data_IF_970410082824
#
_entry.id   IF_970410082824
#
_cell.length_a   1.000
_cell.length_b   1.000
_cell.length_c   1.000
_cell.angle_alpha   90.00
_cell.angle_beta   90.00
_cell.angle_gamma   90.00
#
_symmetry.space_group_name_H-M   'P 1'
#
loop_
_entity.id
_entity.type
_entity.pdbx_description
1 polymer ?
#
# COMPACT_ATOMS: atom_id res chain seq x y z
N UNK A 1 29.46 9.90 -11.94
CA UNK A 1 28.46 10.69 -11.04
C UNK A 1 27.25 10.05 -11.58
N UNK A 2 26.71 8.82 -10.81
CA UNK A 2 26.16 7.64 -10.86
C UNK A 2 24.66 8.79 -10.45
N UNK A 3 23.92 8.81 -11.53
CA UNK A 3 22.23 8.71 -11.57
C UNK A 3 21.78 7.77 -10.73
N UNK A 4 22.17 7.46 -9.37
CA UNK A 4 21.19 7.02 -8.83
C UNK A 4 19.69 7.87 -8.63
N UNK A 5 18.89 7.80 -9.70
CA UNK A 5 17.32 7.87 -9.03
C UNK A 5 17.55 7.25 -7.75
N UNK A 6 16.97 7.78 -6.90
CA UNK A 6 16.43 7.60 -5.60
C UNK A 6 15.54 6.39 -5.90
N UNK A 7 16.25 5.27 -5.28
CA UNK A 7 15.09 3.87 -4.90
C UNK A 7 13.71 4.61 -5.03
N UNK A 8 13.01 3.54 -5.83
CA UNK A 8 11.40 4.36 -6.15
C UNK A 8 10.87 4.46 -4.55
N UNK A 9 10.92 5.30 -3.67
CA UNK A 9 11.02 4.54 -2.08
C UNK A 9 10.02 3.51 -1.44
N UNK A 10 11.11 2.42 -1.37
CA UNK A 10 10.48 1.26 -0.71
C UNK A 10 9.50 1.09 0.21
N UNK A 11 8.43 0.70 0.04
CA UNK A 11 7.30 0.47 0.73
C UNK A 11 7.85 -0.91 1.83
N UNK A 12 8.22 -0.02 3.34
CA UNK A 12 8.54 -1.15 4.44
C UNK A 12 7.36 -1.31 4.63
N UNK A 13 7.03 -2.47 4.86
CA UNK A 13 6.04 -3.17 5.69
C UNK A 13 6.77 -3.93 6.86
N UNK A 14 6.01 -3.63 8.31
CA UNK A 14 6.05 -3.73 9.30
C UNK A 14 5.02 -5.19 9.91
N UNK A 15 5.26 -5.68 10.40
CA UNK A 15 4.27 -6.71 10.90
C UNK A 15 3.89 -6.25 12.36
N UNK A 16 2.78 -5.72 12.91
CA UNK A 16 2.41 -5.75 13.71
C UNK A 16 1.68 -6.38 14.51
N UNK A 17 0.96 -7.04 13.77
CA UNK A 17 0.30 -8.61 14.40
C UNK A 17 0.26 -9.79 13.68
N UNK A 18 0.13 -10.73 13.87
CA UNK A 18 0.05 -11.97 12.89
C UNK A 18 -0.73 -11.92 11.55
N UNK A 19 -1.92 -11.33 11.70
CA UNK A 19 -2.84 -10.94 10.93
C UNK A 19 -2.47 -9.99 10.14
N UNK A 20 -1.86 -8.57 10.71
CA UNK A 20 -1.85 -6.88 10.38
C UNK A 20 -0.40 -7.01 9.97
N UNK A 21 -0.52 -6.45 8.92
CA UNK A 21 0.76 -5.44 8.24
C UNK A 21 0.25 -3.76 8.26
N UNK A 22 1.49 -3.29 8.29
CA UNK A 22 1.39 -2.00 7.80
C UNK A 22 2.36 -1.43 6.70
N UNK A 23 1.97 -1.11 6.15
CA UNK A 23 2.70 -0.43 4.93
C UNK A 23 3.44 1.70 5.17
N UNK A 24 4.63 1.14 4.97
CA UNK A 24 4.96 2.74 4.91
C UNK A 24 6.12 2.68 4.00
N UNK A 25 5.89 4.27 3.74
CA UNK A 25 7.23 4.69 2.29
C UNK A 25 7.55 5.98 2.93
N UNK A 26 8.40 5.54 2.85
CA UNK A 26 9.90 6.58 2.98
C UNK A 26 9.24 7.49 4.66
N UNK A 27 8.70 7.03 5.07
CA UNK A 27 8.33 7.32 6.39
C UNK A 27 7.07 8.26 6.50
N UNK A 28 5.76 7.86 5.25
CA UNK A 28 4.61 8.10 5.12
C UNK A 28 3.87 6.78 5.28
N UNK A 29 3.03 7.15 6.18
CA UNK A 29 1.51 6.07 6.26
C UNK A 29 1.23 5.69 5.30
N UNK A 30 1.36 4.65 4.29
CA UNK A 30 0.41 4.70 3.07
C UNK A 30 -0.92 4.04 3.10
N UNK A 31 -1.01 2.13 4.57
CA UNK A 31 -1.91 1.59 4.63
C UNK A 31 -1.90 0.24 5.76
N UNK A 32 -2.70 -0.20 5.51
CA UNK A 32 -2.41 -1.97 5.69
C UNK A 32 -2.76 -2.73 5.41
N UNK A 33 -2.25 -4.35 5.84
CA UNK A 33 -3.14 -5.44 4.84
C UNK A 33 -3.80 -6.05 6.04
N UNK A 34 -4.49 -6.39 6.54
CA UNK A 34 -5.23 -7.29 7.05
C UNK A 34 -4.89 -8.55 6.58
N UNK A 35 -4.39 -9.93 7.55
CA UNK A 35 -5.49 -11.23 6.87
C UNK A 35 -6.65 -11.44 7.67
N UNK A 36 -7.12 -12.06 6.73
CA UNK A 36 -8.65 -12.38 7.33
C UNK A 36 -8.57 -13.73 7.38
N UNK A 37 -9.08 -14.67 8.62
CA UNK A 37 -8.74 -16.12 9.05
C UNK A 37 -9.29 -17.07 7.57
N UNK A 38 -10.23 -16.54 7.04
CA UNK A 38 -10.56 -17.24 5.46
C UNK A 38 -9.04 -17.15 4.84
N UNK A 39 -7.91 -16.99 5.13
CA UNK A 39 -6.60 -16.89 4.61
C UNK A 39 -6.69 -15.86 3.08
N UNK A 40 -7.43 -14.93 3.16
CA UNK A 40 -7.48 -13.75 2.41
C UNK A 40 -6.55 -12.80 2.59
N UNK A 41 -6.19 -11.32 2.12
CA UNK A 41 -5.72 -10.33 2.38
C UNK A 41 -6.35 -9.24 1.67
N UNK A 42 -6.87 -8.48 3.04
CA UNK A 42 -7.39 -7.00 2.73
C UNK A 42 -6.59 -6.01 2.88
N UNK A 43 -6.36 -5.32 1.87
CA UNK A 43 -5.92 -3.79 1.75
C UNK A 43 -6.57 -3.11 1.68
N UNK A 44 -5.64 -2.59 2.90
CA UNK A 44 -6.55 -0.85 3.03
C UNK A 44 -5.45 0.26 3.17
N UNK A 45 -6.29 1.64 2.65
CA UNK A 45 -5.28 2.59 2.26
C UNK A 45 -5.14 3.46 3.84
N UNK A 46 -4.59 4.66 3.56
CA UNK A 46 -4.39 5.07 4.51
C UNK A 46 -5.21 5.84 5.65
N UNK A 47 -6.66 5.68 4.80
CA UNK A 47 -7.69 6.39 5.40
C UNK A 47 -8.70 5.26 5.72
N UNK A 48 -8.30 4.03 6.00
CA UNK A 48 -8.50 2.35 6.37
C UNK A 48 -10.06 2.29 5.65
N UNK A 49 -10.10 2.47 4.38
CA UNK A 49 -10.84 2.34 3.07
C UNK A 49 -10.21 1.19 2.86
N UNK A 50 -11.02 0.23 2.64
CA UNK A 50 -10.69 -1.32 2.35
C UNK A 50 -10.56 -0.70 0.25
N UNK A 51 -9.17 -0.66 -0.33
CA UNK A 51 -9.26 -1.11 -1.61
C UNK A 51 -9.53 -2.09 -2.09
N UNK A 52 -9.42 -3.41 -1.81
CA UNK A 52 -10.02 -4.97 -2.07
C UNK A 52 -9.48 -5.78 -1.35
N UNK A 53 -9.59 -7.19 -1.89
CA UNK A 53 -9.21 -8.43 -0.79
C UNK A 53 -8.64 -9.05 -2.11
N UNK A 54 -7.84 -9.56 -1.70
CA UNK A 54 -6.89 -10.45 -2.34
C UNK A 54 -6.34 -11.78 -1.74
N UNK A 55 -6.03 -12.23 -2.60
CA UNK A 55 -5.70 -14.07 -2.02
C UNK A 55 -4.35 -14.40 -2.17
N UNK A 56 -3.33 -13.37 -2.07
CA UNK A 56 -1.91 -13.04 -1.82
C UNK A 56 -1.76 -11.88 -1.46
N UNK A 57 -0.70 -11.85 -0.57
CA UNK A 57 -0.47 -10.56 0.31
C UNK A 57 0.24 -9.79 -0.73
N UNK A 58 1.16 -10.57 -1.69
CA UNK A 58 2.34 -9.63 -2.94
C UNK A 58 0.86 -8.67 -3.59
N UNK A 59 -0.54 -8.71 -3.75
CA UNK A 59 -1.36 -8.70 -4.63
C UNK A 59 -1.67 -7.52 -3.68
N UNK A 60 -2.14 -7.32 -2.67
CA UNK A 60 -2.62 -6.59 -1.59
C UNK A 60 -1.66 -5.37 -1.49
N UNK A 61 -0.13 -6.04 -1.41
CA UNK A 61 0.54 -4.78 -0.99
C UNK A 61 1.03 -4.10 -2.27
N UNK A 62 0.77 -4.44 -3.42
CA UNK A 62 0.62 -3.81 -4.95
C UNK A 62 -0.67 -3.15 -4.59
N UNK A 63 -1.23 -3.69 -4.33
CA UNK A 63 -3.05 -2.22 -4.26
C UNK A 63 -2.66 -1.43 -3.29
N UNK A 64 -2.09 -1.40 -2.61
CA UNK A 64 -2.14 -0.38 -1.60
C UNK A 64 -1.03 0.17 -1.88
N UNK A 65 0.16 0.02 -2.70
CA UNK A 65 1.48 1.32 -3.57
C UNK A 65 0.72 1.65 -4.51
N UNK A 66 -0.24 0.99 -5.21
CA UNK A 66 -0.69 1.64 -6.32
C UNK A 66 -1.80 2.29 -6.47
N UNK A 67 -2.74 2.77 -4.99
CA UNK A 67 -3.54 3.27 -4.64
C UNK A 67 -3.29 4.84 -4.45
N UNK A 68 -1.66 5.11 -4.13
CA UNK A 68 -0.92 6.37 -4.10
C UNK A 68 -0.67 6.98 -5.58
N UNK A 69 -1.05 6.45 -6.64
CA UNK A 69 -0.49 6.91 -7.96
C UNK A 69 -1.79 7.49 -8.37
N UNK A 70 -2.88 7.98 -7.88
CA UNK A 70 -3.59 9.08 -8.18
C UNK A 70 -4.86 9.17 -7.29
N UNK A 71 -4.22 10.68 -6.92
CA UNK A 71 -5.18 11.94 -7.07
C UNK A 71 -4.90 13.15 -8.04
N UNK A 72 -4.24 13.15 -8.83
CA UNK A 72 -3.66 14.21 -9.75
C UNK A 72 -3.73 14.24 -11.23
N UNK A 73 -5.01 13.62 -11.55
CA UNK A 73 -5.65 13.75 -13.22
C UNK A 73 -7.28 13.99 -13.14
N UNK A 74 -7.78 14.80 -11.93
CA UNK A 74 -9.25 15.05 -12.16
C UNK A 74 -9.65 16.57 -12.05
N UNK A 75 -8.46 17.37 -11.67
CA UNK A 75 -8.86 18.84 -11.26
C UNK A 75 -8.01 20.01 -12.37
N UNK A 76 -7.63 19.31 -13.25
CA UNK A 76 -7.24 20.29 -14.71
C UNK A 76 -8.21 20.36 -15.83
N UNK A 77 -8.95 21.04 -16.28
CA UNK A 77 -9.63 20.84 -17.20
C UNK A 77 -10.86 21.12 -17.87
N UNK A 78 -12.06 21.83 -17.31
CA UNK A 78 -12.63 22.70 -18.41
C UNK A 78 -13.40 23.66 -17.47
#
# INVERSE_FOLDING_TARGET
>A
MDDTLPPAAEVTWAMVEDDFYVGSRAGEFLGYVDQSADGRYLACNMFSHPIGEYGSLDDAMNAVHGTHLSPQLAAEGD
#
